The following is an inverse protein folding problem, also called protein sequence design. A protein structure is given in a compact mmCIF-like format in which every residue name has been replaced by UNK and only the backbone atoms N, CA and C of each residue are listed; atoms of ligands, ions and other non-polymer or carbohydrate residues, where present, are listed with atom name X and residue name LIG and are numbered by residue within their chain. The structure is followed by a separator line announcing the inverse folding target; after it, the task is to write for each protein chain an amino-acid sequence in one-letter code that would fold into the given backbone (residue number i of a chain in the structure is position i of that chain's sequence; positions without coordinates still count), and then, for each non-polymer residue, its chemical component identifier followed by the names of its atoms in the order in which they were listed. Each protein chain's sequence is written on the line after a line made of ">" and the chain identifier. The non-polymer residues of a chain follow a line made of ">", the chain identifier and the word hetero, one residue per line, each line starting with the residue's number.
data_IF_600247233025
#
_entry.id   IF_600247233025
#
_cell.length_a   1.000
_cell.length_b   1.000
_cell.length_c   1.000
_cell.angle_alpha   90.00
_cell.angle_beta   90.00
_cell.angle_gamma   90.00
#
_symmetry.space_group_name_H-M   'P 1'
#
loop_
_entity.id
_entity.type
_entity.pdbx_description
1 polymer ?
#
# COMPACT_ATOMS: atom_id res chain seq x y z
N UNK A 1 -29.71 6.44 44.77
CA UNK A 1 -28.37 5.93 43.69
C UNK A 1 -28.34 4.47 43.71
N UNK A 2 -28.36 3.98 42.70
CA UNK A 2 -28.26 2.34 42.18
C UNK A 2 -26.24 2.05 42.39
N UNK A 3 -26.61 1.35 43.22
CA UNK A 3 -25.52 0.64 43.79
C UNK A 3 -25.01 -0.54 42.53
N UNK A 4 -24.08 -0.70 41.74
CA UNK A 4 -23.43 -1.94 41.06
C UNK A 4 -22.55 -2.59 41.69
N UNK A 5 -22.70 -4.15 41.43
CA UNK A 5 -21.62 -4.72 42.08
C UNK A 5 -20.47 -5.15 40.47
N UNK A 6 -19.75 -4.44 40.87
CA UNK A 6 -18.27 -5.19 39.92
C UNK A 6 -18.22 -7.04 39.62
N UNK A 7 -18.86 -7.65 38.95
CA UNK A 7 -18.80 -9.30 38.77
C UNK A 7 -17.50 -9.25 37.90
N UNK A 8 -16.37 -8.93 37.29
CA UNK A 8 -15.32 -9.39 36.60
C UNK A 8 -15.41 -8.01 35.13
N UNK A 9 -13.91 -8.31 35.03
CA UNK A 9 -13.18 -7.45 33.91
C UNK A 9 -13.12 -7.96 33.10
N UNK A 10 -13.17 -7.11 31.99
CA UNK A 10 -13.11 -7.84 30.43
C UNK A 10 -11.74 -7.54 29.90
N UNK A 11 -10.95 -8.19 29.05
CA UNK A 11 -9.79 -7.44 28.43
C UNK A 11 -10.04 -6.33 27.40
N UNK A 12 -9.17 -5.46 27.59
CA UNK A 12 -9.48 -4.29 26.65
C UNK A 12 -9.77 -4.68 25.20
N UNK A 13 -10.98 -4.27 23.89
CA UNK A 13 -10.86 -4.57 22.86
C UNK A 13 -11.37 -3.34 22.23
N UNK A 14 -11.08 -3.31 21.05
CA UNK A 14 -11.59 -2.37 20.29
C UNK A 14 -12.94 -2.40 19.74
N UNK A 15 -13.97 -1.75 19.87
CA UNK A 15 -14.94 -0.93 19.60
C UNK A 15 -15.61 -0.47 18.59
N UNK A 16 -14.48 0.78 18.33
CA UNK A 16 -14.24 1.85 17.18
C UNK A 16 -12.98 1.62 16.14
N UNK A 17 -12.87 2.49 15.25
CA UNK A 17 -11.66 2.87 14.58
C UNK A 17 -10.38 2.89 15.20
N UNK A 18 -9.49 2.28 14.98
CA UNK A 18 -8.11 2.73 15.50
C UNK A 18 -7.77 4.00 16.03
N UNK A 19 -8.16 5.08 14.98
CA UNK A 19 -8.13 6.43 15.72
C UNK A 19 -8.34 6.59 16.62
N UNK A 20 -9.38 5.93 17.24
CA UNK A 20 -10.07 6.76 18.57
C UNK A 20 -9.33 5.67 19.52
N UNK A 21 -9.12 6.51 20.91
CA UNK A 21 -8.74 5.74 21.94
C UNK A 21 -9.55 4.84 22.53
N UNK A 22 -9.32 3.29 23.17
CA UNK A 22 -10.51 2.61 23.81
C UNK A 22 -11.12 3.86 25.02
N UNK A 23 -11.83 3.71 25.06
CA UNK A 23 -12.77 4.46 26.30
C UNK A 23 -13.59 3.67 27.19
N UNK A 24 -13.44 3.87 28.65
CA UNK A 24 -13.98 3.04 29.62
C UNK A 24 -15.36 2.59 29.18
N UNK A 25 -15.21 1.31 29.07
CA UNK A 25 -16.92 1.12 29.16
C UNK A 25 -17.20 0.20 30.70
N UNK A 26 -18.81 0.03 30.43
CA UNK A 26 -19.35 -0.67 31.26
C UNK A 26 -20.16 -1.53 31.18
N UNK A 27 -20.01 -3.00 30.98
CA UNK A 27 -20.86 -3.70 30.73
C UNK A 27 -22.15 -4.25 32.00
N UNK A 28 -23.25 -3.71 31.54
CA UNK A 28 -24.42 -4.05 32.46
C UNK A 28 -25.45 -4.58 32.25
N UNK A 29 -25.51 -5.98 32.99
CA UNK A 29 -26.70 -6.77 32.21
C UNK A 29 -28.30 -6.12 32.80
N UNK A 30 -29.35 -5.68 32.16
CA UNK A 30 -30.43 -5.14 32.81
C UNK A 30 -30.98 -6.26 33.33
N UNK A 31 -31.82 -5.22 34.58
CA UNK A 31 -32.83 -6.06 34.88
C UNK A 31 -33.69 -6.40 34.33
N UNK A 32 -34.24 -5.94 33.44
CA UNK A 32 -35.80 -6.59 32.24
C UNK A 32 -35.20 -7.07 31.41
N UNK A 33 -35.74 -8.57 30.70
CA UNK A 33 -34.91 -9.04 29.79
C UNK A 33 -35.69 -8.44 28.45
N UNK A 34 -36.97 -7.47 28.60
CA UNK A 34 -37.45 -7.23 27.44
C UNK A 34 -37.27 -6.09 26.38
N UNK A 35 -35.98 -5.71 26.68
CA UNK A 35 -35.21 -4.41 26.00
C UNK A 35 -33.88 -4.46 25.36
N UNK A 36 -33.66 -5.69 25.02
CA UNK A 36 -32.47 -6.22 23.86
C UNK A 36 -32.84 -5.64 22.46
N UNK A 37 -32.32 -4.40 21.86
CA UNK A 37 -32.98 -4.09 20.72
C UNK A 37 -31.78 -5.07 19.29
N UNK A 38 -30.62 -6.01 19.71
CA UNK A 38 -30.38 -6.76 18.90
C UNK A 38 -30.27 -8.06 19.09
N UNK A 39 -29.93 -9.05 18.53
CA UNK A 39 -29.00 -10.39 18.07
C UNK A 39 -28.14 -10.27 17.62
N UNK A 40 -26.96 -11.43 18.12
CA UNK A 40 -26.14 -11.86 17.60
C UNK A 40 -25.87 -13.34 17.28
N UNK A 41 -25.40 -13.97 16.24
CA UNK A 41 -25.67 -15.03 16.29
C UNK A 41 -24.66 -15.32 15.23
N UNK A 42 -23.35 -16.35 15.70
CA UNK A 42 -22.08 -16.59 14.84
C UNK A 42 -22.88 -17.64 13.90
N UNK A 43 -22.73 -18.24 12.86
CA UNK A 43 -23.03 -18.97 11.50
C UNK A 43 -21.87 -19.34 11.08
N UNK A 44 -21.96 -20.69 10.61
CA UNK A 44 -21.12 -21.11 9.30
C UNK A 44 -21.82 -20.38 8.11
N UNK A 45 -20.93 -20.26 6.98
CA UNK A 45 -21.17 -19.51 5.74
C UNK A 45 -21.58 -20.38 4.74
N UNK A 46 -21.43 -21.70 5.29
CA UNK A 46 -21.84 -22.54 4.43
C UNK A 46 -23.47 -22.85 4.34
N UNK A 47 -24.06 -22.68 6.07
CA UNK A 47 -25.81 -22.83 6.84
C UNK A 47 -26.08 -21.42 6.67
N UNK A 48 -25.56 -19.96 6.23
CA UNK A 48 -26.05 -19.26 6.60
C UNK A 48 -27.59 -19.13 5.50
N UNK A 49 -27.53 -19.77 4.17
CA UNK A 49 -28.67 -19.79 3.80
C UNK A 49 -29.85 -20.11 4.52
N UNK A 50 -29.64 -21.12 4.88
CA UNK A 50 -30.41 -21.82 5.43
C UNK A 50 -31.09 -21.19 6.85
N UNK A 51 -29.94 -20.71 7.82
CA UNK A 51 -30.22 -20.41 8.99
C UNK A 51 -31.01 -18.98 8.55
N UNK A 52 -30.92 -17.87 7.67
CA UNK A 52 -31.19 -17.02 7.17
C UNK A 52 -32.94 -17.42 6.90
N UNK A 53 -33.26 -18.15 6.18
CA UNK A 53 -34.33 -18.28 5.92
C UNK A 53 -35.27 -18.80 7.41
N UNK A 54 -34.79 -19.23 8.08
CA UNK A 54 -35.54 -19.52 9.23
C UNK A 54 -35.55 -18.26 10.41
N UNK A 55 -34.47 -17.65 10.61
CA UNK A 55 -34.52 -16.62 11.05
C UNK A 55 -35.47 -15.43 10.77
N UNK A 56 -35.92 -15.62 9.08
CA UNK A 56 -36.64 -14.36 8.69
C UNK A 56 -38.01 -15.05 9.18
N UNK A 57 -38.15 -16.00 8.86
CA UNK A 57 -39.81 -16.67 9.06
C UNK A 57 -40.24 -16.11 10.45
N UNK A 58 -39.09 -16.84 11.16
CA UNK A 58 -39.20 -16.60 12.59
C UNK A 58 -39.97 -15.11 12.94
N UNK A 59 -39.16 -14.17 12.42
CA UNK A 59 -39.47 -12.86 12.80
C UNK A 59 -40.48 -12.56 11.71
N UNK A 60 -40.95 -12.78 11.05
CA UNK A 60 -42.23 -12.23 9.99
C UNK A 60 -43.31 -12.94 10.58
N UNK A 61 -42.90 -14.39 11.43
CA UNK A 61 -44.25 -14.58 12.11
C UNK A 61 -44.40 -13.89 13.94
N UNK A 62 -43.65 -13.12 14.76
CA UNK A 62 -43.40 -12.71 15.83
C UNK A 62 -43.82 -11.69 15.69
N UNK A 63 -42.82 -10.49 14.92
CA UNK A 63 -42.67 -9.20 14.66
C UNK A 63 -43.02 -8.46 13.08
N UNK A 64 -44.28 -8.75 12.88
CA UNK A 64 -44.72 -8.28 11.70
C UNK A 64 -44.68 -6.82 11.21
N UNK A 65 -44.50 -6.41 11.93
CA UNK A 65 -44.66 -4.60 12.03
C UNK A 65 -43.44 -4.20 11.63
N UNK A 66 -42.36 -4.80 12.17
CA UNK A 66 -41.24 -4.25 11.77
C UNK A 66 -40.05 -5.53 10.80
N UNK A 67 -39.32 -4.48 9.37
CA UNK A 67 -38.70 -5.49 8.72
C UNK A 67 -37.52 -5.90 9.49
N UNK A 68 -36.99 -7.01 8.44
CA UNK A 68 -36.17 -7.79 9.49
C UNK A 68 -34.59 -7.39 8.66
N UNK A 69 -33.75 -6.69 9.70
CA UNK A 69 -32.82 -6.32 9.07
C UNK A 69 -31.43 -7.32 10.04
N UNK A 70 -30.66 -7.52 8.91
CA UNK A 70 -29.67 -7.60 9.55
C UNK A 70 -27.91 -7.54 9.04
N UNK A 71 -27.19 -7.29 9.42
CA UNK A 71 -26.09 -6.51 9.27
C UNK A 71 -25.15 -7.62 9.93
N UNK A 72 -24.15 -7.80 8.80
CA UNK A 72 -22.63 -8.25 8.98
C UNK A 72 -21.69 -7.70 9.81
N UNK A 73 -21.40 -8.28 11.09
CA UNK A 73 -20.01 -7.28 11.99
C UNK A 73 -19.10 -7.15 10.71
N UNK A 74 -18.48 -8.21 10.21
CA UNK A 74 -17.29 -7.58 8.74
C UNK A 74 -17.62 -6.81 8.03
N UNK A 75 -18.94 -6.55 7.82
CA UNK A 75 -19.64 -5.54 6.79
C UNK A 75 -19.42 -3.90 7.83
N UNK A 76 -19.88 -4.21 8.92
CA UNK A 76 -19.70 -3.42 10.17
C UNK A 76 -18.41 -2.56 10.18
N UNK A 77 -17.26 -3.31 10.33
CA UNK A 77 -15.58 -2.98 10.44
C UNK A 77 -15.27 -2.58 9.27
N UNK A 78 -15.38 -3.10 8.18
CA UNK A 78 -15.00 -3.19 6.53
C UNK A 78 -15.52 -1.60 6.30
N UNK A 79 -16.93 -0.75 6.75
CA UNK A 79 -17.50 0.12 6.46
C UNK A 79 -16.87 1.45 7.35
N UNK A 80 -16.02 1.30 8.67
CA UNK A 80 -15.07 1.63 9.38
C UNK A 80 -13.75 2.32 8.74
N UNK A 81 -13.36 1.30 8.06
CA UNK A 81 -12.26 1.35 6.88
C UNK A 81 -12.39 1.88 5.74
N UNK A 82 -13.71 2.46 5.02
CA UNK A 82 -13.17 2.69 3.74
C UNK A 82 -12.65 3.81 3.65
N UNK A 83 -12.84 4.94 4.11
CA UNK A 83 -12.01 6.59 3.72
C UNK A 83 -10.69 5.61 3.72
N UNK A 84 -9.70 4.91 4.24
CA UNK A 84 -8.34 4.62 4.79
C UNK A 84 -8.16 3.88 3.36
N UNK A 85 -9.34 2.96 2.70
CA UNK A 85 -9.00 1.91 2.18
C UNK A 85 -9.43 2.76 0.19
N UNK A 86 -10.07 3.96 0.63
CA UNK A 86 -10.47 4.79 -0.75
C UNK A 86 -8.88 5.83 -0.60
N UNK A 87 -8.13 5.99 0.45
CA UNK A 87 -7.02 6.90 0.01
C UNK A 87 -5.89 6.14 -0.31
N UNK A 88 -5.89 4.84 0.41
CA UNK A 88 -4.75 3.66 -0.01
C UNK A 88 -5.12 3.46 -1.54
N UNK A 89 -6.35 3.32 -2.01
CA UNK A 89 -6.22 3.37 -3.50
C UNK A 89 -5.89 4.54 -4.70
N UNK A 90 -6.18 5.72 -4.03
CA UNK A 90 -5.42 6.92 -4.98
C UNK A 90 -4.01 7.29 -4.49
N UNK A 91 -3.18 6.83 -3.53
CA UNK A 91 -1.94 7.01 -3.38
C UNK A 91 -1.38 5.57 -4.38
N UNK A 92 -2.09 4.37 -4.30
CA UNK A 92 -1.26 3.26 -5.31
C UNK A 92 -1.67 3.37 -6.33
N UNK A 93 -2.72 4.46 -7.16
CA UNK A 93 -2.75 4.87 -8.73
C UNK A 93 -1.88 5.88 -8.75
N UNK A 94 -1.74 6.95 -8.04
CA UNK A 94 -1.16 8.66 -8.44
C UNK A 94 0.77 7.99 -8.56
N UNK A 95 1.24 6.69 -6.80
CA UNK A 95 2.20 6.48 -6.85
C UNK A 95 2.54 5.49 -8.54
N UNK A 96 1.97 4.72 -9.05
CA UNK A 96 2.27 4.08 -9.85
C UNK A 96 1.99 4.63 -11.38
N UNK A 97 1.34 5.94 -11.41
CA UNK A 97 1.66 7.12 -12.44
C UNK A 97 2.90 7.59 -12.16
N UNK A 98 3.32 8.06 -11.40
CA UNK A 98 4.42 8.70 -10.46
C UNK A 98 5.34 7.92 -11.36
N UNK A 99 5.40 6.81 -11.12
CA UNK A 99 6.46 5.26 -11.68
C UNK A 99 6.85 5.53 -13.16
N UNK A 100 5.67 5.50 -13.43
CA UNK A 100 6.05 5.53 -15.19
C UNK A 100 6.32 6.67 -15.30
N UNK A 101 5.95 7.69 -15.14
CA UNK A 101 6.11 9.28 -15.46
C UNK A 101 8.01 9.02 -15.09
N UNK A 102 8.15 8.86 -14.57
CA UNK A 102 9.68 8.32 -13.66
C UNK A 102 10.47 7.47 -14.66
N UNK A 103 10.24 6.58 -14.91
CA UNK A 103 10.86 5.45 -16.17
C UNK A 103 10.85 6.36 -17.52
N UNK A 104 9.72 7.07 -17.98
CA UNK A 104 10.09 8.11 -19.16
C UNK A 104 11.07 9.08 -19.29
N UNK A 105 10.78 9.68 -18.40
CA UNK A 105 11.73 10.82 -17.79
C UNK A 105 13.59 9.91 -17.66
N UNK A 106 13.89 8.93 -17.07
CA UNK A 106 14.93 8.43 -17.49
C UNK A 106 15.28 7.77 -18.55
N UNK A 107 14.14 7.05 -19.41
CA UNK A 107 14.45 6.54 -20.60
C UNK A 107 14.96 7.61 -21.85
N UNK A 108 14.12 8.60 -21.45
CA UNK A 108 14.91 9.43 -22.21
C UNK A 108 15.82 10.58 -22.36
N UNK A 109 16.26 10.36 -21.11
CA UNK A 109 17.94 10.96 -20.45
C UNK A 109 18.53 9.97 -20.81
N UNK A 110 18.44 8.32 -20.99
CA UNK A 110 19.37 7.23 -20.97
C UNK A 110 19.11 7.37 -22.45
N UNK A 111 18.71 7.86 -23.53
CA UNK A 111 18.60 7.72 -24.76
C UNK A 111 19.56 9.22 -25.56
N UNK A 112 18.78 10.08 -24.21
CA UNK A 112 19.94 11.54 -25.11
C UNK A 112 21.99 11.37 -24.54
N UNK A 113 21.78 10.86 -23.74
CA UNK A 113 23.53 10.29 -22.97
C UNK A 113 23.79 9.20 -23.95
N UNK A 114 23.28 8.52 -24.32
CA UNK A 114 23.28 7.29 -25.26
C UNK A 114 23.94 7.91 -26.74
N UNK A 115 23.37 8.80 -27.50
CA UNK A 115 23.37 9.74 -28.51
C UNK A 115 24.89 10.61 -28.56
N UNK A 116 24.94 11.01 -27.26
CA UNK A 116 25.78 12.15 -26.62
C UNK A 116 27.45 11.07 -27.12
N UNK A 117 26.98 9.99 -26.19
CA UNK A 117 28.63 9.23 -25.77
C UNK A 117 28.86 7.90 -27.15
N UNK A 118 27.84 8.63 -28.49
CA UNK A 118 27.82 7.71 -29.50
C UNK A 118 29.39 7.48 -30.22
N UNK A 119 29.88 8.55 -30.07
CA UNK A 119 31.65 8.23 -30.96
C UNK A 119 32.60 7.66 -30.06
N UNK A 120 32.23 7.74 -28.34
CA UNK A 120 33.42 7.31 -27.64
C UNK A 120 32.76 5.90 -27.15
N UNK A 121 31.37 5.44 -27.29
CA UNK A 121 30.96 3.98 -27.63
C UNK A 121 31.49 3.40 -28.60
N UNK A 122 31.51 3.85 -30.15
CA UNK A 122 32.21 3.18 -31.42
C UNK A 122 33.58 3.16 -31.13
N UNK A 123 34.41 3.96 -30.80
CA UNK A 123 35.87 4.19 -30.53
C UNK A 123 36.02 3.26 -29.01
N UNK A 124 35.30 2.60 -28.34
CA UNK A 124 35.53 1.52 -27.30
C UNK A 124 35.16 -0.09 -28.00
N UNK A 125 33.72 0.24 -28.86
CA UNK A 125 33.66 -1.22 -29.16
C UNK A 125 34.49 -1.69 -30.73
N UNK A 126 35.01 -0.90 -31.34
CA UNK A 126 36.36 -1.13 -32.27
C UNK A 126 37.60 -1.65 -31.46
N UNK A 127 37.91 -1.31 -30.50
CA UNK A 127 38.88 -1.31 -29.77
C UNK A 127 38.41 -2.72 -29.02
N UNK A 128 37.34 -3.33 -28.77
CA UNK A 128 36.91 -4.87 -28.26
C UNK A 128 36.51 -4.52 -26.90
N UNK A 129 36.10 -2.97 -26.46
CA UNK A 129 35.20 -3.11 -25.74
C UNK A 129 33.49 -4.48 -25.28
N UNK A 130 33.37 -4.92 -24.68
CA UNK A 130 32.26 -6.08 -24.27
C UNK A 130 31.23 -5.09 -24.25
N UNK A 131 30.16 -5.22 -24.93
CA UNK A 131 28.57 -4.53 -24.43
C UNK A 131 28.35 -4.78 -22.76
N UNK A 132 28.75 -5.53 -22.22
CA UNK A 132 28.73 -5.03 -20.65
C UNK A 132 29.29 -4.07 -20.38
N UNK A 133 30.45 -4.08 -20.55
CA UNK A 133 31.78 -2.55 -20.18
C UNK A 133 31.10 -1.46 -20.37
N UNK A 134 29.84 -1.16 -21.77
CA UNK A 134 29.53 -0.32 -22.26
C UNK A 134 28.31 0.06 -21.42
N UNK A 135 27.38 -0.80 -21.36
CA UNK A 135 26.03 -0.90 -20.33
C UNK A 135 26.50 -0.38 -18.68
N UNK A 136 27.99 -1.01 -18.01
CA UNK A 136 28.18 -0.45 -17.04
C UNK A 136 28.58 0.88 -17.26
N UNK A 137 29.56 1.32 -17.44
CA UNK A 137 30.09 2.82 -17.95
C UNK A 137 28.64 3.76 -17.83
N UNK A 138 27.80 3.29 -18.78
CA UNK A 138 26.48 4.17 -18.95
C UNK A 138 25.64 4.70 -18.07
N UNK A 139 25.52 3.06 -17.42
CA UNK A 139 24.43 2.72 -15.88
C UNK A 139 25.54 3.79 -14.84
N UNK A 140 26.50 3.66 -14.28
CA UNK A 140 27.44 4.32 -13.74
C UNK A 140 26.84 5.61 -13.08
N UNK A 141 26.83 6.54 -14.01
CA UNK A 141 26.07 7.84 -13.54
C UNK A 141 24.84 7.88 -13.48
N UNK A 142 23.65 7.29 -13.48
CA UNK A 142 22.19 7.51 -12.92
C UNK A 142 22.37 6.39 -11.69
N UNK A 143 23.69 5.58 -11.44
CA UNK A 143 23.59 4.72 -9.91
C UNK A 143 23.85 6.12 -8.83
N UNK A 144 24.65 6.70 -9.12
CA UNK A 144 24.54 7.73 -8.17
C UNK A 144 23.62 8.70 -7.89
N UNK A 145 22.85 8.92 -8.94
CA UNK A 145 21.92 10.12 -9.00
C UNK A 145 20.34 9.49 -8.31
N UNK A 146 20.14 7.72 -8.41
CA UNK A 146 19.49 7.05 -7.71
C UNK A 146 19.65 7.27 -5.99
N UNK A 147 20.97 7.24 -5.72
CA UNK A 147 21.70 7.19 -4.82
C UNK A 147 21.40 8.05 -4.16
N UNK A 148 21.73 9.26 -4.19
CA UNK A 148 21.59 10.57 -4.04
C UNK A 148 19.82 10.89 -4.18
N UNK A 149 18.96 10.63 -4.53
CA UNK A 149 17.23 10.86 -4.77
C UNK A 149 16.87 10.01 -3.52
N UNK A 150 17.56 8.54 -3.36
CA UNK A 150 17.03 7.72 -2.20
C UNK A 150 17.21 8.59 -0.79
N UNK A 151 18.41 9.18 -0.50
CA UNK A 151 18.98 10.12 0.49
C UNK A 151 18.15 11.19 0.78
N UNK A 152 17.47 11.59 -0.15
CA UNK A 152 16.38 12.66 -0.03
C UNK A 152 15.39 11.91 0.57
N UNK A 153 14.70 11.32 -0.35
CA UNK A 153 13.44 10.82 -0.57
C UNK A 153 13.29 10.10 0.60
N UNK A 154 13.92 9.36 1.21
CA UNK A 154 14.08 8.52 2.96
C UNK A 154 13.30 9.38 3.58
N UNK A 155 14.52 10.03 4.21
CA UNK A 155 13.93 11.16 5.14
C UNK A 155 12.82 12.12 4.98
N UNK A 156 12.74 12.59 3.84
CA UNK A 156 11.00 13.01 3.15
C UNK A 156 9.90 12.44 3.70
N UNK A 157 10.11 10.97 3.51
CA UNK A 157 9.10 10.10 3.36
C UNK A 157 8.87 9.25 4.77
N UNK A 158 9.90 9.09 5.21
CA UNK A 158 9.76 9.02 6.59
C UNK A 158 8.86 10.61 7.53
N UNK A 159 9.32 11.62 7.05
CA UNK A 159 9.03 12.60 8.00
C UNK A 159 6.97 12.38 7.91
N UNK A 160 6.60 12.76 6.63
CA UNK A 160 5.61 12.62 5.81
C UNK A 160 4.49 11.47 6.53
N UNK A 161 5.40 10.02 6.75
CA UNK A 161 4.41 8.97 7.02
C UNK A 161 4.26 9.28 8.76
N UNK A 162 5.71 9.58 9.22
CA UNK A 162 5.17 9.70 11.28
C UNK A 162 4.13 10.64 11.20
N UNK A 163 4.33 11.98 10.73
CA UNK A 163 3.55 13.06 10.56
C UNK A 163 1.80 12.31 10.09
N UNK A 164 1.81 11.51 9.18
CA UNK A 164 0.33 11.27 9.17
C UNK A 164 -0.08 9.96 10.15
N UNK A 165 0.84 9.17 10.59
CA UNK A 165 0.70 8.35 11.82
C UNK A 165 0.27 8.75 13.38
N UNK A 166 0.63 10.12 13.64
CA UNK A 166 0.44 11.06 14.62
C UNK A 166 -1.18 11.16 14.46
N UNK A 167 -1.87 10.85 13.26
CA UNK A 167 -3.53 11.13 13.19
C UNK A 167 -3.88 10.17 14.32
N UNK A 168 -3.48 8.46 14.56
CA UNK A 168 -3.67 7.78 15.24
C UNK A 168 -3.38 7.50 16.39
N UNK A 169 -4.66 7.13 16.83
CA UNK A 169 -4.41 6.98 18.46
C UNK A 169 -2.85 5.40 18.37
N UNK A 170 -3.77 4.52 17.99
CA UNK A 170 -2.67 3.36 17.93
C UNK A 170 -1.52 3.43 16.51
N UNK A 171 -0.51 3.89 17.05
CA UNK A 171 0.64 4.17 16.09
C UNK A 171 1.17 3.11 15.67
N UNK A 172 1.93 3.15 14.50
CA UNK A 172 3.03 1.83 14.12
C UNK A 172 3.96 2.33 13.94
N UNK A 173 5.21 2.33 14.08
CA UNK A 173 6.19 3.18 13.52
C UNK A 173 6.94 2.16 12.34
N UNK A 174 7.24 2.94 11.47
CA UNK A 174 7.51 2.96 10.08
C UNK A 174 8.58 2.24 10.67
N UNK A 175 8.68 0.77 10.08
CA UNK A 175 10.09 0.05 10.61
C UNK A 175 10.71 0.33 9.14
N UNK A 176 12.34 0.83 9.57
CA UNK A 176 13.65 0.83 8.54
C UNK A 176 13.51 -0.16 7.60
N UNK A 177 13.26 -0.98 7.69
CA UNK A 177 12.86 -2.33 6.65
C UNK A 177 12.21 -1.81 5.72
N UNK A 178 10.79 -1.39 5.79
CA UNK A 178 9.64 -0.65 4.61
C UNK A 178 10.89 0.42 3.47
N UNK A 179 11.45 1.25 4.29
CA UNK A 179 12.44 1.93 3.14
C UNK A 179 13.25 1.09 2.70
N UNK A 180 14.16 0.56 3.41
CA UNK A 180 14.80 -0.86 2.25
C UNK A 180 14.21 -1.80 1.45
N UNK A 181 12.76 -1.85 1.66
CA UNK A 181 12.46 -2.99 0.56
C UNK A 181 12.04 -1.79 -0.39
N UNK A 182 11.55 -0.53 0.16
CA UNK A 182 11.20 0.56 -1.87
C UNK A 182 12.35 0.86 -2.48
N UNK A 183 13.70 1.18 -1.00
CA UNK A 183 14.89 1.59 -2.17
C UNK A 183 15.06 0.41 -3.11
N UNK A 184 15.14 -0.80 -2.63
CA UNK A 184 15.69 -1.95 -3.67
C UNK A 184 14.73 -1.75 -4.68
N UNK A 185 13.28 -2.18 -4.48
CA UNK A 185 12.52 -1.95 -5.78
C UNK A 185 12.67 -1.07 -6.54
N UNK A 186 12.68 0.59 -6.03
CA UNK A 186 13.17 1.64 -6.78
C UNK A 186 14.55 1.91 -7.30
N UNK A 187 15.35 1.06 -7.18
CA UNK A 187 16.27 0.95 -7.69
C UNK A 187 16.60 -0.43 -8.75
N UNK A 188 15.61 -1.31 -8.27
CA UNK A 188 15.38 -2.12 -9.60
C UNK A 188 14.76 -1.60 -10.25
N UNK A 189 13.96 -0.82 -10.72
CA UNK A 189 13.40 -0.43 -11.65
C UNK A 189 13.88 0.37 -12.75
N UNK A 190 14.36 1.33 -11.79
CA UNK A 190 15.65 2.25 -12.24
C UNK A 190 16.77 1.68 -13.58
N UNK A 191 17.09 0.79 -12.62
CA UNK A 191 18.52 -0.23 -13.24
C UNK A 191 17.92 -0.89 -14.32
N UNK A 192 16.74 -1.68 -14.39
CA UNK A 192 16.11 -2.19 -15.68
C UNK A 192 15.86 -1.54 -16.85
N UNK A 193 14.77 0.46 -16.48
CA UNK A 193 14.97 1.07 -17.13
C UNK A 193 15.98 1.89 -18.07
N UNK A 194 17.45 2.15 -17.41
CA UNK A 194 18.79 2.41 -18.27
C UNK A 194 19.50 1.20 -18.87
N UNK A 195 19.06 -0.26 -18.27
CA UNK A 195 20.28 -0.83 -18.57
C UNK A 195 19.23 -1.40 -19.77
N UNK A 196 18.11 -1.14 -20.01
CA UNK A 196 17.73 -1.53 -21.59
C UNK A 196 17.81 -0.83 -22.60
N UNK A 197 17.75 0.37 -22.14
CA UNK A 197 18.27 1.23 -23.41
C UNK A 197 19.26 1.66 -23.36
N UNK A 198 20.58 1.08 -22.86
CA UNK A 198 22.09 1.20 -22.60
C UNK A 198 22.79 0.00 -23.33
N UNK A 199 21.61 -1.69 -23.26
CA UNK A 199 22.23 -2.11 -23.95
C UNK A 199 21.71 -2.22 -25.37
N UNK A 200 20.64 -1.24 -25.64
CA UNK A 200 20.02 -1.11 -27.46
C UNK A 200 20.77 0.03 -27.88
N UNK A 201 21.52 0.76 -27.26
CA UNK A 201 22.64 1.95 -27.80
C UNK A 201 23.51 0.70 -28.16
N UNK A 202 24.50 -0.09 -27.15
CA UNK A 202 25.49 -0.69 -27.27
C UNK A 202 25.71 -1.70 -28.88
N UNK A 203 24.43 -2.19 -29.09
CA UNK A 203 23.73 -2.81 -30.10
C UNK A 203 24.23 -2.37 -31.29
N UNK A 204 23.77 -0.75 -31.70
CA UNK A 204 23.60 -0.23 -32.80
C UNK A 204 25.54 -0.53 -33.47
N UNK A 205 24.78 -0.54 -34.82
CA UNK A 205 25.91 -0.50 -35.85
C UNK A 205 27.07 0.24 -35.79
N UNK A 206 28.50 -0.12 -35.58
CA UNK A 206 29.48 1.04 -34.99
C UNK A 206 29.81 1.67 -36.30
N UNK A 207 29.57 1.54 -38.24
CA UNK A 207 30.09 1.92 -39.05
C UNK A 207 28.81 2.91 -38.69
N UNK A 208 27.35 2.99 -38.73
CA UNK A 208 26.57 3.67 -39.16
C UNK A 208 26.71 5.15 -38.01
N UNK A 209 27.85 4.88 -36.74
CA UNK A 209 28.20 5.62 -35.54
C UNK A 209 29.23 6.59 -36.13
N UNK A 210 30.24 5.96 -36.99
CA UNK A 210 31.57 6.73 -37.44
C UNK A 210 31.35 7.53 -38.32
N UNK A 211 30.08 7.23 -39.03
CA UNK A 211 29.99 8.02 -40.77
C UNK A 211 29.21 9.39 -40.54
N UNK A 212 28.51 9.60 -39.25
CA UNK A 212 28.04 11.07 -39.10
C UNK A 212 28.93 12.11 -38.09
#
# INVERSE_FOLDING_TARGET
>A
INRFTIIGVVRDFHQFSLHQEISPMLFMLPSDRNGFPYMAASVAMSRYSEIRKIMKATWDNQVAELPFEEVFLNQNIQTMYKEEQRISALLTLSTTIAVLISCLGLYGLSVYVAERKTKEIGVRKVVGASVGNIVSMLSKEYILLILISFLIAAPLGYYAMDKWLQEFAYKITPGITVFLISGVISFAIAWFTVSFESFRAANRNPVDTLRN
#
